data_IF_285294771093
#
_entry.id   IF_285294771093
#
_cell.length_a   1.000
_cell.length_b   1.000
_cell.length_c   1.000
_cell.angle_alpha   90.00
_cell.angle_beta   90.00
_cell.angle_gamma   90.00
#
_symmetry.space_group_name_H-M   'P 1'
#
loop_
_entity.id
_entity.type
_entity.pdbx_description
1 polymer ?
#
# COMPACT_ATOMS: atom_id res chain seq x y z
N UNK A 1 -0.38 11.74 -13.48
CA UNK A 1 0.52 11.97 -11.68
C UNK A 1 -0.49 13.22 -10.73
N UNK A 2 -1.17 14.50 -11.23
CA UNK A 2 -1.42 15.36 -10.69
C UNK A 2 -2.82 14.80 -10.10
N UNK A 3 -3.32 14.64 -10.82
CA UNK A 3 -5.13 13.99 -9.88
C UNK A 3 -4.79 13.70 -8.49
N UNK A 4 -3.79 12.29 -8.51
CA UNK A 4 -3.16 12.34 -7.16
C UNK A 4 -2.58 13.14 -6.44
N UNK A 5 -2.12 13.81 -7.08
CA UNK A 5 -1.26 14.51 -6.31
C UNK A 5 -2.23 15.39 -5.26
N UNK A 6 -2.94 16.30 -6.03
CA UNK A 6 -4.13 17.52 -5.90
C UNK A 6 -5.17 16.58 -5.34
N UNK A 7 -5.51 15.06 -4.96
CA UNK A 7 -6.13 14.76 -4.43
C UNK A 7 -5.76 14.47 -2.88
N UNK A 8 -4.33 13.45 -2.70
CA UNK A 8 -4.02 12.60 -1.52
C UNK A 8 -3.20 13.74 -1.49
N UNK A 9 -2.95 14.62 -1.18
CA UNK A 9 -1.51 15.28 -0.92
C UNK A 9 -2.60 17.03 -0.45
N UNK A 10 -3.63 16.54 -0.73
CA UNK A 10 -4.95 17.65 -0.10
C UNK A 10 -4.83 17.32 1.78
N UNK A 11 -4.33 18.77 2.34
CA UNK A 11 -4.90 18.56 3.70
C UNK A 11 -6.16 19.53 4.14
N UNK A 12 -7.21 18.98 5.49
CA UNK A 12 -7.81 19.81 5.82
C UNK A 12 -7.37 21.17 6.32
N UNK A 13 -8.08 21.79 6.87
CA UNK A 13 -7.80 23.25 7.93
C UNK A 13 -7.45 22.34 9.29
N UNK A 14 -7.66 21.31 9.66
CA UNK A 14 -7.40 20.27 10.95
C UNK A 14 -6.19 19.58 10.83
N UNK A 15 -5.43 19.61 9.83
CA UNK A 15 -4.24 18.39 9.49
C UNK A 15 -4.69 17.09 9.71
N UNK A 16 -6.18 16.65 10.26
CA UNK A 16 -6.21 15.38 10.59
C UNK A 16 -6.99 14.27 8.88
N UNK A 17 -6.49 14.96 8.07
CA UNK A 17 -7.26 13.84 6.89
C UNK A 17 -6.01 12.69 6.72
N UNK A 18 -6.89 11.94 6.07
CA UNK A 18 -6.39 10.06 5.98
C UNK A 18 -7.41 10.12 4.95
N UNK A 19 -6.78 8.80 4.30
CA UNK A 19 -7.16 8.32 2.89
C UNK A 19 -7.36 6.76 3.21
N UNK A 20 -8.22 6.79 2.76
CA UNK A 20 -8.58 4.73 2.81
C UNK A 20 -8.39 4.27 1.38
N UNK A 21 -7.79 3.29 1.33
CA UNK A 21 -7.24 2.28 0.02
C UNK A 21 -8.14 1.39 0.01
N UNK A 22 -8.92 0.78 -1.05
CA UNK A 22 -9.57 -0.60 -1.23
C UNK A 22 -9.29 -0.89 -2.63
N UNK A 23 -9.13 -2.32 -3.22
CA UNK A 23 -9.03 -2.07 -4.52
C UNK A 23 -10.66 -2.78 -4.89
N UNK A 24 -11.11 -2.55 -5.79
CA UNK A 24 -12.47 -3.19 -6.61
C UNK A 24 -12.40 -4.54 -6.28
N UNK A 25 -13.47 -5.05 -5.74
CA UNK A 25 -13.69 -6.60 -5.81
C UNK A 25 -13.74 -7.50 -6.90
N UNK A 26 -14.17 -6.36 -8.49
CA UNK A 26 -14.57 -7.13 -9.31
C UNK A 26 -12.91 -6.85 -10.39
N UNK A 27 -12.24 -6.16 -9.83
CA UNK A 27 -10.81 -5.86 -11.01
C UNK A 27 -9.75 -7.22 -10.95
N UNK A 28 -9.61 -7.18 -11.95
CA UNK A 28 -9.23 -8.68 -12.61
C UNK A 28 -7.62 -8.19 -12.63
N UNK A 29 -6.55 -8.90 -12.26
CA UNK A 29 -5.17 -8.05 -12.37
C UNK A 29 -4.78 -8.06 -14.04
N UNK A 30 -5.37 -7.88 -15.24
CA UNK A 30 -5.20 -7.92 -16.55
C UNK A 30 -4.47 -6.87 -17.26
N UNK A 31 -4.24 -5.56 -16.47
CA UNK A 31 -3.16 -5.09 -16.42
C UNK A 31 -3.38 -3.40 -15.32
N UNK A 32 -1.82 -3.54 -14.47
CA UNK A 32 -1.93 -2.70 -13.79
C UNK A 32 -1.15 -1.54 -14.07
N UNK A 33 -1.63 -0.84 -14.28
CA UNK A 33 -0.86 0.51 -15.09
C UNK A 33 0.41 1.08 -14.37
N UNK A 34 1.16 1.52 -15.03
CA UNK A 34 2.69 1.76 -14.60
C UNK A 34 2.92 3.30 -13.99
N UNK A 35 2.00 3.94 -13.76
CA UNK A 35 2.18 5.44 -13.15
C UNK A 35 1.12 4.97 -11.69
N UNK A 36 0.66 3.56 -11.63
CA UNK A 36 0.63 3.43 -10.01
C UNK A 36 1.22 2.20 -9.32
N UNK A 37 1.89 1.79 -9.92
CA UNK A 37 3.25 1.06 -9.69
C UNK A 37 3.74 2.19 -9.11
N UNK A 38 4.25 3.17 -9.92
CA UNK A 38 5.28 4.56 -9.51
C UNK A 38 4.79 4.70 -8.14
N UNK A 39 3.41 5.32 -8.26
CA UNK A 39 2.77 5.73 -6.82
C UNK A 39 2.65 5.14 -6.22
N UNK A 40 2.42 3.46 -6.22
CA UNK A 40 2.95 2.41 -5.07
C UNK A 40 4.26 2.61 -4.44
N UNK A 41 5.24 2.98 -5.02
CA UNK A 41 6.63 2.55 -4.73
C UNK A 41 7.11 3.60 -3.67
N UNK A 42 6.47 4.81 -3.58
CA UNK A 42 6.24 5.52 -2.89
C UNK A 42 5.03 6.01 -1.49
N UNK A 43 4.06 5.66 -2.00
CA UNK A 43 2.99 5.94 -0.73
C UNK A 43 2.54 4.58 -0.37
N UNK A 44 2.34 3.45 -1.37
CA UNK A 44 1.54 2.22 -0.68
C UNK A 44 2.56 1.94 0.78
N UNK A 45 1.60 0.91 1.20
CA UNK A 45 1.75 0.00 2.25
C UNK A 45 3.12 -1.05 1.61
N UNK A 46 3.88 -1.17 3.42
CA UNK A 46 5.31 -1.79 3.37
C UNK A 46 4.58 -3.27 4.27
N UNK A 47 5.69 -4.09 4.23
CA UNK A 47 5.45 -5.11 5.16
C UNK A 47 4.94 -4.96 5.79
N UNK A 48 6.03 -4.39 6.74
CA UNK A 48 5.85 -4.25 8.14
C UNK A 48 4.82 -3.84 9.02
N UNK A 49 3.37 -3.03 8.00
CA UNK A 49 1.99 -3.27 8.67
C UNK A 49 1.24 -4.13 8.31
N UNK A 50 1.92 -5.32 7.82
CA UNK A 50 0.59 -6.77 7.68
C UNK A 50 0.76 -7.44 9.21
N UNK A 51 -0.42 -7.43 9.65
CA UNK A 51 -0.59 -8.81 10.64
C UNK A 51 0.82 -10.18 10.27
N UNK A 52 0.42 -10.98 11.47
CA UNK A 52 1.37 -12.22 11.02
C UNK A 52 0.87 -12.85 9.99
N UNK A 53 -0.67 -13.28 10.36
CA UNK A 53 -1.36 -14.42 9.12
C UNK A 53 -1.01 -14.27 8.05
N UNK A 54 -1.40 -12.85 7.96
CA UNK A 54 -1.28 -12.14 6.34
C UNK A 54 0.42 -11.97 6.50
N UNK A 55 1.24 -11.95 6.83
CA UNK A 55 2.70 -12.10 6.58
C UNK A 55 3.03 -13.41 5.96
N UNK A 56 2.47 -14.28 6.68
CA UNK A 56 2.11 -15.99 6.17
C UNK A 56 1.50 -16.23 4.81
N UNK A 57 0.66 -15.93 4.60
CA UNK A 57 -0.25 -15.76 3.40
C UNK A 57 0.72 -15.03 2.09
N UNK A 58 1.66 -14.08 2.90
CA UNK A 58 2.18 -13.18 1.37
C UNK A 58 3.66 -14.04 1.26
N UNK A 59 4.30 -14.40 2.12
CA UNK A 59 5.58 -15.72 2.11
C UNK A 59 4.67 -16.89 0.97
N UNK A 60 3.71 -17.33 1.01
CA UNK A 60 3.13 -18.47 0.40
C UNK A 60 2.89 -17.88 -0.59
N UNK A 61 2.20 -16.28 -0.76
CA UNK A 61 2.16 -16.09 -2.21
C UNK A 61 3.45 -15.97 -2.60
N UNK A 62 4.31 -15.13 -2.47
CA UNK A 62 5.30 -15.06 -3.39
C UNK A 62 6.59 -16.07 -3.62
N UNK A 63 6.32 -17.55 -2.71
CA UNK A 63 6.70 -18.87 -3.53
C UNK A 63 6.03 -19.15 -4.57
N UNK A 64 5.30 -19.13 -4.62
CA UNK A 64 3.97 -19.77 -5.94
C UNK A 64 3.57 -18.83 -7.02
N UNK A 65 4.09 -17.45 -7.11
CA UNK A 65 3.66 -16.49 -8.26
C UNK A 65 5.42 -16.08 -8.74
N UNK A 66 5.37 -16.03 -9.49
CA UNK A 66 6.70 -15.49 -10.55
C UNK A 66 6.36 -14.11 -10.32
N UNK A 67 7.95 -13.35 -9.82
CA UNK A 67 7.90 -11.72 -10.07
C UNK A 67 7.95 -11.32 -11.06
N UNK A 68 7.12 -10.14 -11.22
CA UNK A 68 6.18 -9.21 -12.55
C UNK A 68 7.43 -8.64 -12.42
N UNK A 69 8.57 -8.36 -13.91
CA UNK A 69 9.92 -7.66 -13.64
C UNK A 69 9.40 -5.81 -13.38
N UNK A 70 7.86 -5.22 -13.07
CA UNK A 70 7.81 -3.86 -13.16
C UNK A 70 6.49 -3.76 -12.48
N UNK A 71 6.32 -4.61 -11.20
CA UNK A 71 5.20 -4.91 -10.41
C UNK A 71 5.87 -5.13 -9.03
N UNK A 72 6.02 -4.91 -7.90
CA UNK A 72 6.22 -5.12 -6.79
C UNK A 72 5.89 -6.40 -6.42
N UNK A 73 5.78 -7.29 -5.42
CA UNK A 73 5.40 -8.43 -5.34
C UNK A 73 4.30 -8.21 -4.05
N UNK A 74 4.79 -7.77 -3.29
CA UNK A 74 3.80 -6.72 -2.31
C UNK A 74 2.50 -6.20 -3.34
N UNK A 75 2.66 -5.45 -4.06
CA UNK A 75 1.51 -4.54 -4.90
C UNK A 75 0.30 -5.69 -5.13
N UNK A 76 1.26 -6.56 -5.95
CA UNK A 76 0.37 -7.50 -6.75
C UNK A 76 -0.22 -8.54 -5.43
N UNK A 77 0.16 -9.21 -4.34
CA UNK A 77 -0.54 -9.75 -3.51
C UNK A 77 -1.62 -8.77 -2.68
N UNK A 78 -1.55 -7.69 -2.64
CA UNK A 78 -2.58 -6.24 -2.39
C UNK A 78 -3.73 -6.43 -3.20
N UNK A 79 -3.19 -6.30 -4.14
CA UNK A 79 -4.42 -6.75 -5.31
C UNK A 79 -4.63 -8.00 -5.44
N UNK A 80 -4.46 -9.29 -5.40
CA UNK A 80 -4.80 -10.50 -5.30
C UNK A 80 -5.84 -10.69 -4.19
N UNK A 81 -5.54 -10.35 -3.12
CA UNK A 81 -6.24 -10.36 -1.91
C UNK A 81 -7.41 -9.38 -2.03
N UNK A 82 -7.36 -8.63 -2.13
CA UNK A 82 -8.10 -7.46 -2.15
C UNK A 82 -7.81 -6.53 -0.71
N UNK A 83 -6.69 -6.67 -0.07
CA UNK A 83 -6.20 -5.79 0.80
C UNK A 83 -6.78 -4.62 1.01
N UNK A 84 -7.04 -4.05 2.08
CA UNK A 84 -7.15 -2.08 2.25
C UNK A 84 -6.34 -1.76 3.63
N UNK A 85 -6.16 -0.79 3.23
CA UNK A 85 -5.32 0.16 3.96
C UNK A 85 -5.53 1.69 4.21
N UNK A 86 -5.61 2.20 5.37
CA UNK A 86 -4.88 3.97 5.73
C UNK A 86 -4.31 4.53 5.33
N UNK A 87 -3.88 5.30 4.65
CA UNK A 87 -2.38 6.41 4.28
C UNK A 87 -2.90 7.76 4.91
N UNK A 88 -1.84 8.44 5.89
CA UNK A 88 -1.93 9.50 6.38
C UNK A 88 -0.33 10.72 5.79
N UNK A 89 -0.37 11.43 5.80
CA UNK A 89 0.80 12.63 6.13
C UNK A 89 0.54 13.65 6.92
N UNK A 90 1.90 14.25 6.87
CA UNK A 90 2.00 15.12 7.94
C UNK A 90 3.18 16.14 7.26
N UNK A 91 3.23 16.73 7.96
CA UNK A 91 4.52 17.71 7.12
C UNK A 91 5.86 17.10 8.78
N UNK A 92 6.84 17.22 8.48
CA UNK A 92 7.72 17.49 9.41
C UNK A 92 9.29 18.74 8.72
N UNK A 93 9.94 18.83 10.29
CA UNK A 93 10.70 19.67 9.94
C UNK A 93 11.82 19.22 10.12
N UNK A 94 12.76 19.42 9.18
CA UNK A 94 14.57 18.66 9.72
C UNK A 94 15.13 20.02 9.80
N UNK A 95 15.78 20.62 10.97
CA UNK A 95 16.49 21.19 11.16
C UNK A 95 17.75 20.68 11.68
N UNK A 96 19.00 21.30 10.76
CA UNK A 96 20.26 20.95 10.63
C UNK A 96 21.29 22.70 11.18
N UNK A 97 22.12 22.23 12.21
CA UNK A 97 23.05 23.80 12.22
C UNK A 97 23.34 24.39 11.60
N UNK A 98 23.62 23.85 10.33
CA UNK A 98 24.61 24.16 9.33
C UNK A 98 23.87 23.83 7.98
N UNK A 99 22.89 23.68 7.85
CA UNK A 99 22.06 23.99 7.11
C UNK A 99 20.14 25.20 6.92
N UNK A 100 19.61 25.48 6.60
CA UNK A 100 18.40 25.95 5.95
C UNK A 100 17.47 24.68 6.53
N UNK A 101 16.77 24.92 7.56
CA UNK A 101 15.62 24.24 7.78
C UNK A 101 14.91 23.85 6.33
N UNK A 102 14.21 22.19 6.83
CA UNK A 102 14.08 21.88 5.45
C UNK A 102 12.17 21.50 5.88
N UNK A 103 11.35 21.40 5.40
CA UNK A 103 10.05 20.97 5.40
C UNK A 103 9.63 19.85 4.47
N UNK A 104 9.60 18.72 4.59
CA UNK A 104 9.24 17.61 4.05
C UNK A 104 7.91 17.05 4.60
N UNK A 105 7.68 16.53 3.89
CA UNK A 105 6.29 15.35 3.94
C UNK A 105 6.55 14.17 4.59
N UNK A 106 5.93 13.63 5.88
CA UNK A 106 6.45 11.93 5.82
C UNK A 106 4.90 11.53 5.66
N UNK A 107 5.35 10.36 5.39
CA UNK A 107 3.89 9.38 5.27
C UNK A 107 3.88 8.53 6.19
N UNK A 108 2.74 7.84 6.25
CA UNK A 108 2.37 6.42 7.14
C UNK A 108 1.30 6.14 6.77
N UNK A 109 1.64 4.50 6.64
CA UNK A 109 0.42 3.75 6.21
C UNK A 109 -0.19 2.78 7.80
N UNK A 110 -1.21 2.67 7.28
CA UNK A 110 -1.76 1.65 8.47
C UNK A 110 -2.30 0.41 7.89
N UNK A 111 -2.60 -0.50 8.56
CA UNK A 111 -3.45 -1.72 8.01
C UNK A 111 -4.84 -1.63 8.79
N UNK A 112 -5.83 -2.15 7.49
CA UNK A 112 -7.23 -2.11 7.44
C UNK A 112 -7.82 -3.29 8.65
N UNK A 113 -7.60 -3.02 10.21
CA UNK A 113 -7.65 -4.29 10.58
C UNK A 113 -9.65 -5.03 10.65
N UNK A 114 -10.29 -4.38 9.90
CA UNK A 114 -11.86 -5.25 9.65
C UNK A 114 -11.28 -6.00 8.36
N UNK A 115 -10.45 -6.20 7.38
CA UNK A 115 -10.30 -7.07 6.57
C UNK A 115 -10.55 -8.06 7.23
N UNK A 116 -11.39 -9.73 7.08
CA UNK A 116 -11.58 -10.89 7.32
C UNK A 116 -10.11 -11.69 6.86
N UNK A 117 -9.63 -12.06 7.75
CA UNK A 117 -8.34 -12.87 7.70
C UNK A 117 -8.68 -14.26 7.19
N UNK A 118 -9.60 -14.63 7.27
CA UNK A 118 -9.85 -15.96 6.77
C UNK A 118 -10.39 -16.26 4.96
N UNK A 119 -10.25 -14.69 4.48
CA UNK A 119 -9.89 -15.06 3.03
C UNK A 119 -8.65 -14.51 2.47
N UNK A 120 -7.28 -14.45 3.39
CA UNK A 120 -6.60 -14.64 2.95
C UNK A 120 -5.46 -15.68 4.42
N UNK A 121 -5.50 -16.61 3.76
CA UNK A 121 -4.44 -18.23 4.53
C UNK A 121 -3.82 -18.67 3.49
N UNK A 122 -2.53 -18.82 3.47
CA UNK A 122 -2.00 -19.94 2.82
C UNK A 122 -2.75 -20.72 2.31
N UNK A 123 -3.88 -21.44 2.80
CA UNK A 123 -4.78 -22.39 1.69
C UNK A 123 -5.40 -21.75 0.57
N UNK A 124 -6.07 -20.54 1.34
CA UNK A 124 -6.44 -19.62 0.56
C UNK A 124 -6.11 -19.43 -0.89
N UNK A 125 -4.56 -18.95 -0.42
CA UNK A 125 -4.03 -18.26 -1.56
C UNK A 125 -3.32 -19.57 -2.45
N UNK A 126 -2.86 -20.54 -2.45
CA UNK A 126 -2.95 -21.97 -2.99
C UNK A 126 -3.80 -21.89 -3.73
N UNK A 127 -4.89 -22.13 -3.22
CA UNK A 127 -5.90 -22.33 -4.19
C UNK A 127 -6.35 -21.69 -5.20
N UNK A 128 -6.69 -20.28 -4.71
CA UNK A 128 -6.68 -19.43 -5.87
C UNK A 128 -5.74 -18.85 -6.78
N UNK A 129 -4.53 -19.69 -7.08
CA UNK A 129 -3.26 -19.78 -7.66
C UNK A 129 -3.29 -20.45 -8.37
N UNK A 130 -4.37 -21.92 -8.71
CA UNK A 130 -4.59 -22.84 -9.46
C UNK A 130 -5.50 -22.39 -10.79
#
# INVERSE_FOLDING_TARGET
MDAWKNTFLFQNNEDLHSWFFCFDKIFKKQTIPYWFVDWWCFYGPIEEILPPPIIEAYNTFTKHTESLTLCPTILSFFIHCKLSWIMYWDYIIEESPQTIPTIHRQFWTKWWNKYDLSNCTSETILLSLK
#
